data_IF_773648112825
#
_entry.id   IF_773648112825
#
_cell.length_a   1.000
_cell.length_b   1.000
_cell.length_c   1.000
_cell.angle_alpha   90.00
_cell.angle_beta   90.00
_cell.angle_gamma   90.00
#
_symmetry.space_group_name_H-M   'P 1'
#
loop_
_entity.id
_entity.type
_entity.pdbx_description
1 polymer ?
#
# COMPACT_ATOMS: atom_id res chain seq x y z
N UNK A 3 -3.61 -6.23 -7.93
CA UNK A 3 -2.92 -6.98 -9.03
C UNK A 3 -1.42 -6.94 -8.75
N UNK A 4 -0.77 -8.10 -8.75
CA UNK A 4 0.62 -8.19 -8.29
C UNK A 4 1.42 -9.18 -9.11
N UNK A 5 2.35 -8.70 -9.94
CA UNK A 5 3.24 -9.64 -10.65
C UNK A 5 4.66 -9.45 -10.09
N UNK A 6 5.36 -8.38 -10.50
CA UNK A 6 6.64 -7.99 -9.85
C UNK A 6 6.25 -7.28 -8.58
N UNK A 7 5.11 -6.61 -8.72
CA UNK A 7 4.38 -5.91 -7.68
C UNK A 7 4.10 -6.83 -6.47
N UNK A 8 4.29 -8.14 -6.64
CA UNK A 8 4.19 -9.13 -5.55
C UNK A 8 4.98 -8.71 -4.30
N UNK A 9 5.99 -7.82 -4.48
CA UNK A 9 6.70 -7.20 -3.33
C UNK A 9 5.67 -6.55 -2.41
N UNK A 10 4.73 -5.81 -3.03
CA UNK A 10 3.66 -5.11 -2.31
C UNK A 10 2.81 -6.09 -1.51
N UNK A 11 2.77 -7.34 -1.95
CA UNK A 11 1.97 -8.31 -1.27
C UNK A 11 2.49 -8.46 0.15
N UNK A 12 3.81 -8.48 0.31
CA UNK A 12 4.46 -8.56 1.62
C UNK A 12 4.19 -7.31 2.46
N UNK A 13 4.09 -6.16 1.78
CA UNK A 13 3.71 -4.92 2.45
C UNK A 13 2.31 -5.09 3.03
N UNK A 14 1.49 -5.78 2.28
CA UNK A 14 0.10 -5.94 2.60
C UNK A 14 -0.13 -7.07 3.57
N UNK A 15 0.62 -8.12 3.40
CA UNK A 15 0.62 -9.24 4.28
C UNK A 15 0.94 -8.80 5.68
N UNK A 16 1.90 -7.87 5.79
CA UNK A 16 2.17 -7.26 7.06
C UNK A 16 1.04 -6.30 7.44
N UNK A 17 0.56 -5.50 6.47
CA UNK A 17 -0.48 -4.49 6.66
C UNK A 17 -1.72 -5.05 7.36
N UNK A 18 -2.07 -6.30 7.09
CA UNK A 18 -3.19 -6.96 7.73
C UNK A 18 -3.02 -7.00 9.26
N UNK A 19 -1.88 -7.47 9.72
CA UNK A 19 -1.64 -7.54 11.16
C UNK A 19 -1.21 -6.20 11.73
N UNK A 20 -0.74 -5.31 10.86
CA UNK A 20 -0.26 -3.98 11.26
C UNK A 20 -1.35 -3.22 12.04
N UNK A 21 -2.56 -3.11 11.48
CA UNK A 21 -3.66 -2.51 12.24
C UNK A 21 -4.53 -3.57 12.88
N UNK A 22 -4.18 -4.83 12.65
CA UNK A 22 -4.98 -6.00 13.06
C UNK A 22 -6.35 -5.92 12.36
N UNK A 23 -6.31 -6.12 11.08
CA UNK A 23 -7.45 -6.01 10.23
C UNK A 23 -7.94 -7.39 9.86
N UNK A 24 -9.21 -7.49 9.63
CA UNK A 24 -9.81 -8.73 9.23
C UNK A 24 -9.62 -8.84 7.69
N UNK A 25 -9.47 -10.04 7.10
CA UNK A 25 -9.36 -10.17 5.62
C UNK A 25 -10.55 -9.54 4.87
N UNK A 26 -11.71 -9.52 5.52
CA UNK A 26 -12.90 -8.89 4.93
C UNK A 26 -12.85 -7.36 5.13
N UNK A 27 -11.81 -6.90 5.78
CA UNK A 27 -11.57 -5.51 6.03
C UNK A 27 -10.30 -5.10 5.29
N UNK A 28 -9.64 -6.08 4.67
CA UNK A 28 -8.41 -5.82 4.03
C UNK A 28 -8.27 -6.62 2.74
N UNK A 29 -8.92 -6.12 1.75
CA UNK A 29 -8.79 -6.55 0.40
C UNK A 29 -8.35 -5.28 -0.35
N UNK A 30 -7.87 -5.38 -1.57
CA UNK A 30 -7.29 -4.21 -2.21
C UNK A 30 -8.20 -2.98 -2.41
N UNK A 31 -9.52 -3.14 -2.33
CA UNK A 31 -10.42 -2.01 -2.55
C UNK A 31 -10.76 -1.34 -1.20
N UNK A 32 -10.39 -2.00 -0.12
CA UNK A 32 -10.65 -1.55 1.22
C UNK A 32 -9.91 -0.25 1.50
N UNK A 33 -10.59 0.69 2.13
CA UNK A 33 -10.02 1.99 2.39
C UNK A 33 -9.14 1.97 3.62
N UNK A 34 -7.92 2.42 3.46
CA UNK A 34 -6.95 2.37 4.55
C UNK A 34 -7.15 3.44 5.62
N UNK A 35 -7.57 4.63 5.21
CA UNK A 35 -7.87 5.67 6.22
C UNK A 35 -9.16 5.28 6.96
N UNK A 36 -9.99 4.52 6.26
CA UNK A 36 -11.24 3.99 6.78
C UNK A 36 -10.95 2.93 7.85
N UNK A 37 -9.85 2.22 7.66
CA UNK A 37 -9.42 1.19 8.58
C UNK A 37 -8.63 1.79 9.75
N UNK A 38 -8.26 3.05 9.60
CA UNK A 38 -7.54 3.74 10.65
C UNK A 38 -6.03 3.62 10.54
N UNK A 39 -5.52 3.62 9.31
CA UNK A 39 -4.10 3.57 9.09
C UNK A 39 -3.52 4.91 9.42
N UNK A 40 -2.83 4.96 10.53
CA UNK A 40 -2.21 6.18 11.02
C UNK A 40 -1.13 6.64 10.08
N UNK A 41 -0.75 7.88 10.23
CA UNK A 41 0.21 8.44 9.33
C UNK A 41 1.63 7.96 9.57
N UNK A 42 1.92 7.32 10.70
CA UNK A 42 3.24 6.80 10.85
C UNK A 42 3.34 5.60 9.97
N UNK A 43 2.28 4.77 9.96
CA UNK A 43 2.21 3.63 9.04
C UNK A 43 2.36 4.12 7.63
N UNK A 44 1.61 5.16 7.31
CA UNK A 44 1.64 5.82 6.01
C UNK A 44 3.08 6.22 5.65
N UNK A 45 3.78 6.83 6.57
CA UNK A 45 5.13 7.28 6.34
C UNK A 45 6.16 6.19 6.46
N UNK A 46 5.80 5.09 7.11
CA UNK A 46 6.70 3.98 7.22
C UNK A 46 6.77 3.26 5.90
N UNK A 47 5.60 3.11 5.29
CA UNK A 47 5.44 2.40 4.04
C UNK A 47 6.14 3.08 2.88
N UNK A 48 6.30 4.40 2.93
CA UNK A 48 6.96 5.12 1.83
C UNK A 48 8.37 4.58 1.57
N UNK A 49 9.07 4.24 2.65
CA UNK A 49 10.41 3.69 2.54
C UNK A 49 10.37 2.30 1.95
N UNK A 50 9.30 1.59 2.25
CA UNK A 50 9.15 0.21 1.84
C UNK A 50 8.88 0.13 0.33
N UNK A 51 8.24 1.16 -0.22
CA UNK A 51 8.02 1.24 -1.66
C UNK A 51 9.31 1.56 -2.38
N UNK A 52 9.94 2.62 -1.94
CA UNK A 52 11.14 3.12 -2.55
C UNK A 52 12.31 2.11 -2.41
N UNK A 53 12.12 1.13 -1.52
CA UNK A 53 13.02 -0.02 -1.26
C UNK A 53 13.45 -0.72 -2.56
N UNK A 54 12.48 -0.99 -3.43
CA UNK A 54 12.78 -1.69 -4.69
C UNK A 54 12.74 -0.72 -5.82
N UNK A 55 12.78 0.54 -5.47
CA UNK A 55 12.72 1.57 -6.44
C UNK A 55 11.31 1.83 -6.92
N UNK A 56 10.30 1.35 -6.16
CA UNK A 56 8.91 1.59 -6.55
C UNK A 56 8.61 3.05 -6.54
N UNK A 57 7.59 3.45 -7.22
CA UNK A 57 7.53 4.86 -7.60
C UNK A 57 6.26 5.51 -7.17
N UNK A 58 6.26 6.10 -6.00
CA UNK A 58 5.10 6.83 -5.56
C UNK A 58 5.43 7.83 -4.51
N UNK A 59 4.52 8.70 -4.28
CA UNK A 59 4.64 9.69 -3.26
C UNK A 59 3.48 9.51 -2.29
N UNK A 60 3.73 9.75 -1.03
CA UNK A 60 2.73 9.50 0.02
C UNK A 60 1.48 10.35 -0.13
N UNK A 61 1.61 11.51 -0.80
CA UNK A 61 0.48 12.41 -1.07
C UNK A 61 -0.63 11.64 -1.83
N UNK A 62 -0.22 10.59 -2.54
CA UNK A 62 -1.09 9.83 -3.41
C UNK A 62 -1.79 8.76 -2.61
N UNK A 63 -1.19 8.39 -1.51
CA UNK A 63 -1.70 7.34 -0.67
C UNK A 63 -2.78 7.91 0.25
N UNK A 64 -2.69 9.22 0.50
CA UNK A 64 -3.73 9.96 1.20
C UNK A 64 -4.89 10.24 0.26
N UNK A 65 -4.53 10.64 -0.98
CA UNK A 65 -5.52 11.01 -2.00
C UNK A 65 -6.44 9.86 -2.32
N UNK A 66 -5.88 8.70 -2.52
CA UNK A 66 -6.65 7.52 -2.75
C UNK A 66 -6.21 6.46 -1.76
N UNK A 67 -6.79 6.44 -0.56
CA UNK A 67 -6.36 5.53 0.44
C UNK A 67 -7.02 4.17 0.32
N UNK A 68 -6.44 3.36 -0.49
CA UNK A 68 -6.84 2.01 -0.74
C UNK A 68 -5.61 1.29 -1.12
N UNK A 69 -5.49 0.05 -0.71
CA UNK A 69 -4.32 -0.75 -1.04
C UNK A 69 -4.08 -0.74 -2.53
N UNK A 70 -5.17 -0.93 -3.28
CA UNK A 70 -5.16 -0.94 -4.74
C UNK A 70 -4.44 0.26 -5.31
N UNK A 71 -4.68 1.44 -4.77
CA UNK A 71 -4.02 2.64 -5.27
C UNK A 71 -2.53 2.55 -5.07
N UNK A 72 -2.09 2.25 -3.84
CA UNK A 72 -0.66 2.21 -3.50
C UNK A 72 0.02 1.14 -4.36
N UNK A 73 -0.72 0.08 -4.60
CA UNK A 73 -0.27 -1.05 -5.39
C UNK A 73 -0.19 -0.69 -6.87
N UNK A 74 -1.26 -0.14 -7.41
CA UNK A 74 -1.31 0.17 -8.83
C UNK A 74 -0.43 1.32 -9.20
N UNK A 75 -0.03 2.13 -8.22
CA UNK A 75 0.94 3.19 -8.43
C UNK A 75 2.30 2.61 -8.86
N UNK A 76 2.51 1.31 -8.58
CA UNK A 76 3.69 0.59 -9.05
C UNK A 76 3.50 0.26 -10.54
N UNK A 77 2.46 -0.53 -10.83
CA UNK A 77 2.15 -1.03 -12.20
C UNK A 77 1.83 0.09 -13.20
N UNK A 78 1.24 1.16 -12.73
CA UNK A 78 0.80 2.23 -13.63
C UNK A 78 1.96 3.14 -14.03
N UNK A 79 3.13 2.93 -13.45
CA UNK A 79 4.27 3.76 -13.77
C UNK A 79 5.36 2.96 -14.44
N UNK A 80 5.10 1.70 -14.59
CA UNK A 80 5.93 0.73 -15.23
C UNK A 80 5.20 -0.60 -15.15
N UNK A 81 4.84 -1.21 -16.28
CA UNK A 81 4.17 -2.50 -16.24
C UNK A 81 5.08 -3.57 -15.70
N UNK A 82 4.70 -4.13 -14.58
CA UNK A 82 5.45 -5.17 -13.94
C UNK A 82 4.49 -6.29 -13.57
#
# INVERSE_FOLDING_TARGET
GTDNRHAADYQQLRERLIQELNLTPQQLHEESNLIQAGLDSIRLMRWLHWFRKNGYRLTLRELYAAPTLAAWNQLMLSRSPE
#
